data_IF_529896090873
#
_entry.id   IF_529896090873
#
_cell.length_a   1.000
_cell.length_b   1.000
_cell.length_c   1.000
_cell.angle_alpha   90.00
_cell.angle_beta   90.00
_cell.angle_gamma   90.00
#
_symmetry.space_group_name_H-M   'P 1'
#
loop_
_entity.id
_entity.type
_entity.pdbx_description
1 polymer ?
#
# COMPACT_ATOMS: atom_id res chain seq x y z
N UNK A 1 -12.07 23.04 8.24
CA UNK A 1 -11.07 22.26 8.13
C UNK A 1 -11.94 21.24 8.19
N UNK A 2 -12.56 20.90 7.40
CA UNK A 2 -13.53 19.12 7.60
C UNK A 2 -12.55 17.54 7.91
N UNK A 3 -12.49 17.18 9.08
CA UNK A 3 -11.87 16.18 9.14
C UNK A 3 -12.65 14.94 8.46
N UNK A 4 -11.74 15.33 7.11
CA UNK A 4 -11.96 13.62 6.44
C UNK A 4 -11.85 12.67 7.07
N UNK A 5 -13.12 11.87 7.41
CA UNK A 5 -12.75 10.17 8.22
C UNK A 5 -12.32 9.25 7.35
N UNK A 6 -11.05 9.17 7.03
CA UNK A 6 -9.72 7.85 6.95
C UNK A 6 -10.61 6.83 6.80
N UNK A 7 -10.67 6.35 5.11
CA UNK A 7 -11.40 5.60 4.77
C UNK A 7 -11.18 4.20 4.75
N UNK A 8 -11.55 2.84 4.83
CA UNK A 8 -10.91 1.92 5.64
C UNK A 8 -11.77 1.35 3.92
N UNK A 9 -10.70 0.45 3.43
CA UNK A 9 -11.23 -0.69 2.27
C UNK A 9 -10.74 -1.82 2.21
N UNK A 10 -11.67 -3.16 2.66
CA UNK A 10 -11.53 -4.41 2.34
C UNK A 10 -10.95 -4.80 1.33
N UNK A 11 -10.05 -6.28 1.29
CA UNK A 11 -9.45 -6.06 0.19
C UNK A 11 -8.67 -7.88 0.41
N UNK A 12 -8.81 -8.69 -0.77
CA UNK A 12 -8.78 -10.60 -0.07
C UNK A 12 -7.40 -10.55 0.09
N UNK A 13 -6.26 -9.63 0.24
CA UNK A 13 -5.17 -9.71 1.12
C UNK A 13 -4.87 -9.08 2.75
N UNK A 14 -5.95 -8.65 2.98
CA UNK A 14 -6.21 -7.66 4.32
C UNK A 14 -6.65 -6.41 4.05
N UNK A 15 -6.31 -5.39 4.40
CA UNK A 15 -6.77 -3.73 4.18
C UNK A 15 -6.13 -2.65 4.07
N UNK A 16 -6.74 -2.08 3.00
CA UNK A 16 -6.26 -0.37 2.97
C UNK A 16 -6.84 0.81 3.81
N UNK A 17 -6.24 1.72 4.46
CA UNK A 17 -6.49 2.82 5.10
C UNK A 17 -6.16 4.12 4.09
N UNK A 18 -7.35 4.78 3.71
CA UNK A 18 -6.76 6.06 2.59
C UNK A 18 -7.00 7.02 3.90
N UNK A 19 -5.68 7.64 3.95
CA UNK A 19 -5.01 8.72 4.95
C UNK A 19 -5.30 10.05 3.62
N UNK A 20 -5.49 10.43 2.76
CA UNK A 20 -5.20 11.34 1.42
C UNK A 20 -5.87 10.42 -0.02
N UNK A 21 -6.63 10.82 -0.99
CA UNK A 21 -6.97 10.29 -2.15
C UNK A 21 -7.73 11.50 -2.96
N UNK A 22 -6.70 12.65 -3.48
CA UNK A 22 -7.48 13.47 -4.32
C UNK A 22 -6.45 13.29 -5.90
N UNK A 23 -6.55 14.34 -6.59
CA UNK A 23 -5.94 14.01 -7.97
C UNK A 23 -4.87 14.71 -8.00
N UNK A 24 -3.70 14.65 -6.82
CA UNK A 24 -2.49 14.78 -7.35
C UNK A 24 -1.66 13.96 -6.36
N UNK A 25 -2.13 13.36 -4.93
CA UNK A 25 -1.67 12.58 -4.60
C UNK A 25 -2.47 11.41 -3.59
N UNK A 26 -1.88 10.50 -3.26
CA UNK A 26 -2.53 9.61 -2.31
C UNK A 26 -1.56 8.63 -1.51
N UNK A 27 -2.23 8.88 0.23
CA UNK A 27 -1.41 8.18 0.98
C UNK A 27 -2.51 7.18 1.75
N UNK A 28 -2.28 5.80 1.66
CA UNK A 28 -2.46 4.71 2.41
C UNK A 28 -1.87 4.11 3.27
N UNK A 29 -1.99 3.46 4.44
CA UNK A 29 -1.62 2.58 4.79
C UNK A 29 -1.88 1.05 4.19
N UNK A 30 -1.31 0.08 3.93
CA UNK A 30 -1.51 -1.18 3.34
C UNK A 30 -1.48 -2.17 4.81
N UNK A 31 -2.36 -2.87 5.05
CA UNK A 31 -2.48 -3.90 6.41
C UNK A 31 -2.14 -5.03 5.51
N UNK A 32 -1.36 -6.18 5.63
CA UNK A 32 -1.65 -7.32 4.94
C UNK A 32 -1.26 -8.30 5.43
N UNK A 33 -2.34 -9.67 5.67
CA UNK A 33 -2.38 -10.90 6.71
C UNK A 33 -1.36 -11.69 6.07
N UNK A 34 -0.79 -12.20 7.08
CA UNK A 34 0.52 -12.92 7.07
C UNK A 34 0.20 -14.44 5.74
N UNK A 35 1.34 -14.29 4.83
CA UNK A 35 1.51 -14.84 4.03
C UNK A 35 0.37 -14.61 2.91
N UNK A 36 -0.14 -13.69 2.35
CA UNK A 36 -1.10 -13.22 1.55
C UNK A 36 -0.35 -12.18 0.72
N UNK A 37 -0.98 -11.78 -0.59
CA UNK A 37 -0.30 -11.55 -2.18
C UNK A 37 -1.45 -10.57 -2.44
N UNK A 38 -1.05 -9.75 -3.09
CA UNK A 38 -1.75 -9.12 -3.90
C UNK A 38 -1.41 -8.97 -5.50
N UNK A 39 -2.34 -9.31 -6.03
CA UNK A 39 -2.03 -8.84 -7.92
C UNK A 39 -1.26 -7.89 -8.02
N UNK A 40 -0.31 -8.03 -8.73
CA UNK A 40 0.31 -7.24 -9.78
C UNK A 40 -0.51 -5.62 -10.32
N UNK A 41 -0.24 -4.72 -10.01
CA UNK A 41 -0.92 -3.14 -10.11
C UNK A 41 0.38 -2.43 -10.99
N UNK A 42 0.03 -1.26 -11.74
CA UNK A 42 0.69 -0.75 -12.59
C UNK A 42 -0.01 0.51 -12.89
N UNK A 43 0.34 1.81 -12.51
CA UNK A 43 0.11 3.16 -12.89
C UNK A 43 0.81 3.83 -13.76
N UNK A 44 0.15 4.48 -14.99
CA UNK A 44 0.83 4.95 -16.38
C UNK A 44 1.53 6.50 -15.50
N UNK A 45 0.32 7.13 -14.83
CA UNK A 45 0.67 8.57 -14.47
C UNK A 45 1.66 9.28 -12.71
N UNK A 46 1.15 8.04 -12.19
CA UNK A 46 1.37 8.01 -10.93
C UNK A 46 2.31 7.42 -10.04
N UNK A 47 3.79 7.77 -9.50
CA UNK A 47 4.72 7.39 -8.96
C UNK A 47 4.05 6.74 -7.12
N UNK A 48 5.05 5.65 -7.40
CA UNK A 48 4.79 5.11 -6.09
C UNK A 48 5.95 5.13 -4.64
N UNK A 49 5.72 5.10 -3.98
CA UNK A 49 7.16 4.63 -2.69
C UNK A 49 6.46 4.06 -1.55
N UNK A 50 6.83 2.99 -1.39
CA UNK A 50 6.33 2.01 -0.52
C UNK A 50 7.78 1.94 1.03
N UNK A 51 6.92 1.47 1.91
CA UNK A 51 7.95 2.19 3.00
C UNK A 51 7.02 0.95 3.95
N UNK A 52 8.00 0.06 4.88
CA UNK A 52 7.19 -0.89 5.63
C UNK A 52 7.48 -0.31 6.99
N UNK A 53 6.43 0.19 7.65
CA UNK A 53 6.47 0.44 9.14
C UNK A 53 6.64 -0.83 10.14
N UNK A 54 5.99 -1.66 9.89
CA UNK A 54 6.23 -2.93 11.05
C UNK A 54 6.19 -4.69 9.65
N UNK A 55 6.79 -5.26 10.69
CA UNK A 55 6.74 -7.07 10.00
C UNK A 55 8.19 -6.92 8.72
N UNK A 56 7.58 -7.65 7.85
CA UNK A 56 8.45 -7.66 6.72
C UNK A 56 7.64 -8.16 5.44
N UNK A 57 7.79 -7.67 4.46
CA UNK A 57 7.15 -7.79 3.10
C UNK A 57 7.78 -7.98 2.01
N UNK A 58 7.79 -8.60 0.78
CA UNK A 58 8.21 -8.78 -0.50
C UNK A 58 8.05 -7.97 -1.31
N UNK A 59 8.78 -6.97 -2.10
CA UNK A 59 8.04 -6.21 -2.85
C UNK A 59 8.23 -6.35 -3.97
N UNK A 60 7.70 -7.38 -5.17
CA UNK A 60 8.12 -7.91 -6.48
C UNK A 60 7.76 -6.85 -7.70
N UNK A 61 8.98 -6.48 -8.02
CA UNK A 61 9.34 -5.15 -9.34
C UNK A 61 8.99 -5.69 -10.23
N UNK A 62 8.96 -5.61 -11.57
CA UNK A 62 9.22 -6.52 -13.03
C UNK A 62 10.06 -7.90 -12.72
N UNK A 63 9.03 -8.47 -11.75
CA UNK A 63 9.91 -10.08 -11.67
C UNK A 63 10.92 -10.05 -10.72
N UNK A 64 11.66 -9.15 -10.11
CA UNK A 64 12.47 -9.11 -8.70
C UNK A 64 12.01 -8.94 -7.65
N UNK A 65 12.28 -9.63 -6.61
CA UNK A 65 11.77 -9.48 -5.13
C UNK A 65 12.72 -8.41 -4.51
N UNK A 66 12.37 -7.51 -4.01
CA UNK A 66 13.08 -7.02 -3.11
C UNK A 66 12.28 -6.87 -1.37
N UNK A 67 12.95 -7.25 -0.39
CA UNK A 67 12.68 -7.46 1.15
C UNK A 67 12.48 -6.04 1.45
N UNK A 68 11.55 -5.63 2.01
CA UNK A 68 11.52 -4.40 2.63
C UNK A 68 11.36 -5.21 4.23
N UNK A 69 11.91 -3.92 4.80
CA UNK A 69 12.66 -4.45 6.54
C UNK A 69 11.88 -3.19 7.36
N UNK A 70 11.11 -3.04 8.39
CA UNK A 70 11.08 -1.58 9.01
C UNK A 70 12.54 -1.21 9.72
N UNK A 71 12.43 -0.07 9.50
CA UNK A 71 14.10 0.73 10.02
C UNK A 71 14.26 0.68 11.20
#
# INVERSE_FOLDING_TARGET
MTKELMKEVEKVWGNEVWIVNCPLYCGKFLYLDKGAESSYHYHKEKQETFYCLKGQVALTIEGRDYMLNPF
#
